data_IF_026166321142
#
_entry.id   IF_026166321142
#
_cell.length_a   1.000
_cell.length_b   1.000
_cell.length_c   1.000
_cell.angle_alpha   90.00
_cell.angle_beta   90.00
_cell.angle_gamma   90.00
#
_symmetry.space_group_name_H-M   'P 1'
#
loop_
_entity.id
_entity.type
_entity.pdbx_description
1 polymer ?
#
# COMPACT_ATOMS: atom_id res chain seq x y z
N UNK A 1 -6.55 -12.21 22.33
CA UNK A 1 -7.12 -11.28 22.08
C UNK A 1 -8.28 -10.94 21.42
N UNK A 2 -9.66 -10.99 21.46
CA UNK A 2 -11.01 -10.90 20.70
C UNK A 2 -11.04 -9.35 20.47
N UNK A 3 -10.52 -9.32 19.31
CA UNK A 3 -10.78 -8.26 18.36
C UNK A 3 -12.06 -7.88 17.68
N UNK A 4 -12.83 -6.54 18.47
CA UNK A 4 -14.20 -6.06 17.46
C UNK A 4 -13.75 -6.43 16.16
N UNK A 5 -15.24 -6.01 15.45
CA UNK A 5 -15.51 -6.19 14.20
C UNK A 5 -14.92 -4.25 13.42
N UNK A 6 -15.61 -3.59 14.53
CA UNK A 6 -14.80 -2.15 13.97
C UNK A 6 -13.23 -2.34 14.65
N UNK A 7 -12.63 -2.64 15.51
CA UNK A 7 -11.32 -2.54 15.35
C UNK A 7 -10.85 -3.30 14.31
N UNK A 8 -11.15 -3.86 14.19
CA UNK A 8 -10.86 -5.40 13.11
C UNK A 8 -10.74 -4.50 11.59
N UNK A 9 -11.98 -4.03 11.26
CA UNK A 9 -12.21 -3.16 10.04
C UNK A 9 -11.33 -2.04 10.15
N UNK A 10 -10.76 -1.30 10.88
CA UNK A 10 -9.85 -0.19 11.35
C UNK A 10 -8.76 -0.82 11.34
N UNK A 11 -8.15 -2.16 11.33
CA UNK A 11 -7.30 -2.37 11.37
C UNK A 11 -6.51 -2.75 9.96
N UNK A 12 -7.55 -3.27 8.79
CA UNK A 12 -7.54 -3.52 7.65
C UNK A 12 -7.06 -2.13 6.77
N UNK A 13 -8.29 -1.30 6.96
CA UNK A 13 -7.91 0.11 6.56
C UNK A 13 -6.62 0.85 6.32
N UNK A 14 -6.44 0.64 8.29
CA UNK A 14 -4.47 0.83 8.07
C UNK A 14 -3.51 -0.31 7.51
N UNK A 15 -3.84 -1.17 7.30
CA UNK A 15 -3.21 -1.97 6.46
C UNK A 15 -2.84 -1.53 5.19
N UNK A 16 -3.87 -1.30 4.46
CA UNK A 16 -4.57 -0.94 2.82
C UNK A 16 -3.34 0.96 2.54
N UNK A 17 -3.46 1.16 3.81
CA UNK A 17 -2.47 2.81 4.07
C UNK A 17 -0.98 2.49 4.44
N UNK A 18 -0.43 1.25 4.35
CA UNK A 18 0.62 0.73 5.11
C UNK A 18 1.30 1.62 6.34
N UNK A 19 0.21 1.44 7.08
CA UNK A 19 0.51 2.03 8.82
C UNK A 19 0.48 1.03 9.47
N UNK A 20 0.03 -0.18 9.59
CA UNK A 20 0.08 -1.23 10.68
C UNK A 20 1.22 -2.15 11.00
N UNK A 21 1.45 -1.55 12.33
CA UNK A 21 2.71 -2.59 12.71
C UNK A 21 3.38 -3.76 12.35
N UNK A 22 4.55 -4.17 12.26
CA UNK A 22 4.79 -6.44 12.12
C UNK A 22 3.37 -6.60 13.04
N UNK A 23 3.69 -6.61 14.29
CA UNK A 23 2.34 -7.67 15.13
C UNK A 23 1.55 -7.32 14.50
N UNK A 24 0.42 -6.22 14.21
CA UNK A 24 -0.81 -6.21 13.60
C UNK A 24 -1.03 -6.86 12.87
N UNK A 25 0.19 -6.94 11.33
CA UNK A 25 0.39 -7.44 10.40
C UNK A 25 0.01 -8.51 10.39
N UNK A 26 1.13 -9.63 11.30
CA UNK A 26 0.93 -11.41 11.99
C UNK A 26 -0.71 -11.52 12.09
N UNK A 27 -1.44 -10.90 13.44
CA UNK A 27 -2.64 -10.94 12.90
C UNK A 27 -3.27 -11.40 12.33
N UNK A 28 -3.19 -10.26 10.99
CA UNK A 28 -4.12 -10.20 9.83
C UNK A 28 -4.07 -11.30 9.05
N UNK A 29 -2.70 -12.36 9.10
CA UNK A 29 -2.10 -13.32 8.38
C UNK A 29 -2.26 -14.50 8.72
N UNK A 30 -3.02 -14.83 10.23
CA UNK A 30 -3.19 -15.83 10.65
C UNK A 30 -4.61 -16.61 9.59
N UNK A 31 -4.91 -17.83 9.43
CA UNK A 31 -5.80 -18.45 8.60
C UNK A 31 -7.30 -17.86 8.79
N UNK A 32 -7.13 -17.90 10.31
CA UNK A 32 -8.90 -17.39 10.70
C UNK A 32 -9.33 -16.21 10.94
N UNK A 33 -8.37 -15.12 10.64
CA UNK A 33 -9.00 -14.22 9.66
C UNK A 33 -9.09 -14.04 8.54
N UNK A 34 -8.87 -14.55 7.36
CA UNK A 34 -8.67 -14.36 6.35
C UNK A 34 -10.13 -14.10 5.37
N UNK A 35 -11.22 -14.87 5.79
CA UNK A 35 -12.66 -14.38 5.40
C UNK A 35 -13.41 -13.39 5.88
N UNK A 36 -12.70 -13.28 7.71
CA UNK A 36 -12.76 -11.97 7.91
C UNK A 36 -12.60 -10.80 7.57
N UNK A 37 -11.22 -10.50 6.87
CA UNK A 37 -10.21 -9.73 6.39
C UNK A 37 -10.94 -9.52 4.73
N UNK A 38 -11.42 -10.61 4.30
CA UNK A 38 -12.52 -10.50 2.68
C UNK A 38 -13.43 -9.54 2.80
N UNK A 39 -13.84 -9.86 4.37
CA UNK A 39 -15.63 -9.32 4.35
C UNK A 39 -15.30 -7.36 5.03
N UNK A 40 -14.34 -7.37 5.45
CA UNK A 40 -14.01 -6.19 6.06
C UNK A 40 -13.29 -4.83 4.47
N UNK A 41 -12.70 -5.36 4.06
CA UNK A 41 -12.40 -4.85 2.40
C UNK A 41 -13.76 -4.44 1.53
N UNK A 42 -14.58 -5.60 1.64
CA UNK A 42 -15.73 -5.57 0.82
C UNK A 42 -16.80 -4.51 0.88
N UNK A 43 -17.05 -4.25 2.65
CA UNK A 43 -17.53 -3.37 2.63
C UNK A 43 -16.75 -1.93 2.83
N UNK A 44 -15.45 -2.06 2.97
CA UNK A 44 -14.91 -0.56 2.39
C UNK A 44 -14.88 -0.15 1.37
N UNK A 45 -14.93 -1.11 0.21
CA UNK A 45 -15.35 -1.02 -1.07
C UNK A 45 -16.53 -0.45 -1.39
N UNK A 46 -17.76 -0.87 -0.95
CA UNK A 46 -18.83 -0.70 -0.75
C UNK A 46 -19.01 1.09 -0.47
N UNK A 47 -18.60 1.30 0.69
CA UNK A 47 -18.00 2.26 1.36
C UNK A 47 -18.07 3.23 0.54
N UNK A 48 -16.44 3.41 -0.09
CA UNK A 48 -15.90 4.39 -0.72
C UNK A 48 -16.53 4.75 -2.25
N UNK A 49 -17.11 3.35 -2.88
CA UNK A 49 -18.22 3.83 -4.18
C UNK A 49 -18.90 4.63 -3.79
N UNK A 50 -19.72 4.12 -2.47
CA UNK A 50 -21.08 4.96 -2.28
C UNK A 50 -20.14 6.91 -2.03
N UNK A 51 -19.58 6.57 -1.37
CA UNK A 51 -18.65 8.03 -1.07
C UNK A 51 -18.27 8.77 -2.40
N UNK A 52 -17.76 8.15 -3.71
CA UNK A 52 -17.41 8.39 -4.92
C UNK A 52 -19.21 9.28 -5.47
N UNK A 53 -20.35 8.46 -5.59
CA UNK A 53 -21.68 8.17 -5.94
C UNK A 53 -22.19 9.80 -5.51
N UNK A 54 -21.98 9.78 -3.91
CA UNK A 54 -22.35 10.95 -3.03
C UNK A 54 -21.75 12.31 -3.59
N UNK A 55 -20.54 11.91 -3.66
CA UNK A 55 -19.88 13.26 -4.36
C UNK A 55 -20.28 14.01 -5.44
N UNK A 56 -20.69 13.04 -6.82
CA UNK A 56 -21.06 13.22 -7.60
C UNK A 56 -22.36 14.06 -7.43
N UNK A 57 -23.24 13.35 -6.81
CA UNK A 57 -24.42 14.28 -6.41
C UNK A 57 -24.62 15.64 -5.94
N UNK A 58 -23.56 15.36 -4.82
CA UNK A 58 -23.63 16.76 -4.15
C UNK A 58 -22.82 18.00 -5.60
N UNK A 59 -21.57 17.68 -6.09
CA UNK A 59 -21.46 18.07 -7.25
C UNK A 59 -22.26 18.73 -8.29
N UNK A 60 -23.28 18.01 -8.49
CA UNK A 60 -24.14 18.60 -9.64
C UNK A 60 -25.22 19.37 -8.86
N UNK A 61 -25.64 18.88 -7.46
CA UNK A 61 -26.38 19.72 -7.04
C UNK A 61 -26.11 21.37 -6.36
N UNK A 62 -24.94 21.62 -6.31
CA UNK A 62 -23.64 22.29 -5.70
C UNK A 62 -23.98 23.14 -7.45
N UNK A 63 -23.72 22.40 -8.37
CA UNK A 63 -23.23 23.26 -9.87
C UNK A 63 -24.66 23.75 -10.23
N UNK A 64 -25.42 23.29 -10.04
CA UNK A 64 -27.06 23.78 -10.34
C UNK A 64 -27.23 24.82 -9.57
N UNK A 65 -27.24 25.13 -8.30
CA UNK A 65 -27.04 25.95 -6.94
C UNK A 65 -26.70 27.52 -7.62
N UNK A 66 -25.02 27.26 -8.13
CA UNK A 66 -24.38 28.45 -8.44
C UNK A 66 -24.37 28.82 -9.53
N UNK A 67 -24.92 28.37 -11.13
CA UNK A 67 -25.21 28.24 -12.01
C UNK A 67 -26.59 29.52 -11.77
N UNK A 68 -27.05 29.12 -10.71
CA UNK A 68 -28.49 30.22 -10.56
C UNK A 68 -28.19 31.37 -9.60
N UNK A 69 -27.27 31.69 -10.12
CA UNK A 69 -26.69 32.91 -8.77
C UNK A 69 -25.85 33.94 -10.34
N UNK A 70 -25.82 33.37 -11.20
CA UNK A 70 -25.49 34.18 -12.68
C UNK A 70 -24.07 34.52 -12.72
N UNK A 71 -23.60 35.84 -12.58
CA UNK A 71 -22.34 35.85 -12.60
C UNK A 71 -21.53 36.03 -11.43
N UNK A 72 -21.78 35.87 -9.88
CA UNK A 72 -21.69 35.69 -9.02
C UNK A 72 -21.02 34.44 -8.41
N UNK A 73 -22.12 33.59 -9.44
CA UNK A 73 -21.83 31.87 -8.72
C UNK A 73 -20.43 31.38 -9.60
N UNK A 74 -20.46 31.97 -10.61
CA UNK A 74 -19.28 31.64 -11.32
C UNK A 74 -17.65 31.00 -10.92
N UNK A 75 -17.71 31.86 -9.72
CA UNK A 75 -16.30 32.39 -9.02
C UNK A 75 -16.57 30.35 -8.23
N UNK A 76 -17.67 30.41 -7.37
CA UNK A 76 -17.88 29.45 -6.41
C UNK A 76 -18.00 28.51 -6.86
N UNK A 77 -19.06 27.92 -8.19
CA UNK A 77 -19.12 27.06 -8.97
C UNK A 77 -17.17 26.44 -9.49
N UNK A 78 -16.33 27.39 -9.94
CA UNK A 78 -15.20 26.26 -10.51
C UNK A 78 -14.65 26.24 -8.90
N UNK A 79 -14.48 26.68 -8.05
CA UNK A 79 -13.91 26.35 -6.50
C UNK A 79 -14.51 25.11 -6.33
N UNK A 80 -16.17 24.87 -5.80
CA UNK A 80 -16.73 24.25 -5.21
C UNK A 80 -16.31 22.59 -6.82
N UNK A 81 -15.97 22.84 -8.37
CA UNK A 81 -15.55 22.22 -9.26
C UNK A 81 -14.36 20.90 -8.39
N UNK A 82 -13.22 21.67 -8.39
CA UNK A 82 -11.75 21.83 -8.02
C UNK A 82 -12.15 21.32 -6.32
N UNK A 83 -12.71 21.17 -5.69
CA UNK A 83 -13.04 21.05 -4.37
C UNK A 83 -13.22 19.13 -4.34
N UNK A 84 -14.55 19.63 -5.17
CA UNK A 84 -15.03 17.48 -5.34
C UNK A 84 -14.14 17.23 -6.06
N UNK A 85 -13.76 17.61 -7.20
CA UNK A 85 -12.75 16.64 -8.21
C UNK A 85 -11.16 16.13 -7.26
N UNK A 86 -10.60 17.26 -6.40
CA UNK A 86 -9.69 16.63 -5.84
C UNK A 86 -10.26 15.55 -4.27
N UNK A 87 -11.68 15.70 -3.78
CA UNK A 87 -12.02 14.48 -3.06
C UNK A 87 -12.23 13.42 -3.84
N UNK A 88 -12.56 13.08 -5.15
CA UNK A 88 -13.45 12.75 -5.51
C UNK A 88 -11.64 11.46 -6.27
N UNK A 89 -10.66 12.11 -6.97
CA UNK A 89 -9.55 11.65 -6.79
C UNK A 89 -8.45 10.88 -5.87
N UNK A 90 -8.74 11.62 -5.05
CA UNK A 90 -8.30 11.09 -3.68
C UNK A 90 -9.05 9.29 -2.97
N UNK A 91 -10.13 9.77 -2.94
CA UNK A 91 -11.33 8.43 -2.83
C UNK A 91 -11.34 7.12 -3.81
N UNK A 92 -11.02 7.51 -4.97
CA UNK A 92 -10.77 6.47 -5.97
C UNK A 92 -9.54 5.86 -6.01
N UNK A 93 -8.37 6.82 -5.81
CA UNK A 93 -6.68 6.12 -5.86
C UNK A 93 -7.34 5.43 -4.11
N UNK A 94 -7.75 5.80 -3.29
CA UNK A 94 -7.79 4.81 -1.89
C UNK A 94 -8.44 3.38 -2.71
N UNK A 95 -9.30 3.67 -2.72
CA UNK A 95 -10.38 1.91 -3.68
C UNK A 95 -9.34 1.58 -4.25
N UNK A 96 -8.34 1.99 -5.37
CA UNK A 96 -7.58 1.61 -6.26
C UNK A 96 -6.79 0.40 -5.29
N UNK A 97 -6.41 0.83 -4.08
CA UNK A 97 -5.27 0.07 -3.58
C UNK A 97 -6.55 -1.04 -2.44
N UNK A 98 -7.85 -0.39 -2.31
CA UNK A 98 -8.20 -1.40 -1.48
C UNK A 98 -9.00 -2.41 -2.16
N UNK A 99 -9.30 -2.34 -3.84
CA UNK A 99 -9.57 -2.97 -4.64
C UNK A 99 -8.35 -4.31 -5.44
N UNK A 100 -7.28 -3.61 -5.27
CA UNK A 100 -6.26 -4.69 -5.29
C UNK A 100 -5.81 -5.44 -4.33
N UNK A 101 -5.68 -4.76 -2.93
CA UNK A 101 -5.52 -5.91 -1.87
C UNK A 101 -6.95 -7.03 -1.32
N UNK A 102 -8.26 -6.40 -2.04
CA UNK A 102 -8.98 -7.39 -1.98
C UNK A 102 -8.86 -8.77 -2.87
N UNK A 103 -8.48 -8.61 -3.93
CA UNK A 103 -8.08 -9.44 -5.17
C UNK A 103 -6.69 -10.01 -4.20
N UNK A 104 -5.65 -9.92 -3.84
CA UNK A 104 -4.74 -10.66 -3.17
C UNK A 104 -5.15 -11.59 -1.84
N UNK A 105 -6.02 -10.91 -1.24
CA UNK A 105 -6.72 -11.67 0.22
C UNK A 105 -7.69 -12.96 -0.64
N UNK A 106 -8.47 -12.86 -1.76
CA UNK A 106 -8.82 -13.90 -2.21
C UNK A 106 -7.95 -14.53 -2.78
N UNK A 107 -7.23 -14.67 -3.65
CA UNK A 107 -5.84 -15.73 -4.27
C UNK A 107 -5.30 -16.17 -3.20
N UNK A 108 -5.13 -15.39 -1.89
CA UNK A 108 -4.49 -15.72 -0.29
C UNK A 108 -5.73 -17.36 -0.01
N UNK A 109 -6.89 -16.99 -0.03
CA UNK A 109 -8.33 -17.51 0.59
C UNK A 109 -8.05 -19.17 -0.52
N UNK A 110 -8.55 -18.55 -1.48
CA UNK A 110 -7.83 -19.57 -3.17
C UNK A 110 -7.21 -20.89 -3.07
N UNK A 111 -5.79 -20.26 -2.29
CA UNK A 111 -4.16 -21.31 -3.05
C UNK A 111 -3.55 -21.68 -1.47
N UNK A 112 -4.80 -21.46 -0.21
CA UNK A 112 -4.19 -21.36 0.86
C UNK A 112 -2.84 -20.96 1.32
N UNK A 113 -1.98 -20.23 0.55
CA UNK A 113 -0.47 -19.37 0.80
C UNK A 113 -0.78 -18.27 1.47
N UNK A 114 -0.35 -17.36 2.63
CA UNK A 114 -0.77 -16.18 2.96
C UNK A 114 0.42 -15.31 1.62
N UNK A 115 -0.29 -14.10 2.06
CA UNK A 115 0.30 -13.39 0.76
C UNK A 115 1.67 -12.42 1.79
N UNK A 116 2.75 -12.30 1.06
CA UNK A 116 3.47 -11.04 1.30
C UNK A 116 2.90 -9.51 1.48
N UNK A 117 2.38 -9.83 2.65
CA UNK A 117 2.33 -8.14 3.69
C UNK A 117 3.02 -7.40 3.04
N UNK A 118 4.18 -6.97 2.30
CA UNK A 118 4.87 -5.99 2.06
C UNK A 118 6.24 -5.87 1.15
N UNK A 119 6.02 -6.72 -0.19
CA UNK A 119 6.99 -6.94 -0.83
C UNK A 119 8.20 -5.91 -0.90
N UNK A 120 7.43 -4.50 -1.11
CA UNK A 120 8.08 -3.17 -1.20
C UNK A 120 8.95 -3.16 0.12
N UNK A 121 8.42 -3.20 1.41
CA UNK A 121 9.23 -3.40 2.41
C UNK A 121 10.56 -4.35 2.67
N UNK A 122 10.09 -5.15 2.36
CA UNK A 122 11.03 -6.08 2.25
C UNK A 122 12.23 -6.16 1.47
N UNK A 123 12.19 -5.87 0.13
CA UNK A 123 13.23 -5.06 -0.82
C UNK A 123 13.82 -4.18 -0.32
N UNK A 124 13.30 -3.26 0.26
CA UNK A 124 14.27 -1.99 0.71
C UNK A 124 14.80 -2.20 1.82
N UNK A 125 14.61 -3.10 2.92
CA UNK A 125 14.51 -4.32 4.43
C UNK A 125 15.77 -4.57 3.85
N UNK A 126 15.84 -5.07 2.84
CA UNK A 126 17.65 -6.00 1.95
C UNK A 126 18.21 -4.97 1.82
N UNK A 127 17.66 -3.76 0.63
CA UNK A 127 18.54 -3.03 0.13
C UNK A 127 19.62 -2.06 1.24
N UNK A 128 18.77 -2.21 2.14
CA UNK A 128 19.26 -1.13 3.60
C UNK A 128 19.88 -1.93 4.04
N UNK A 129 19.98 -3.21 4.09
CA UNK A 129 20.67 -4.10 4.82
C UNK A 129 22.25 -4.26 4.31
N UNK A 130 21.81 -4.31 2.71
CA UNK A 130 23.16 -4.77 1.92
C UNK A 130 24.01 -3.54 1.77
N UNK A 131 23.17 -2.19 1.86
CA UNK A 131 24.27 -1.11 2.03
C UNK A 131 24.97 -0.73 2.94
N UNK A 132 24.45 -1.07 4.57
CA UNK A 132 24.64 -1.12 5.62
C UNK A 132 25.98 -2.10 5.85
N UNK A 133 25.62 -2.97 5.11
CA UNK A 133 27.04 -4.13 5.39
C UNK A 133 28.14 -3.82 4.96
N UNK A 134 27.69 -3.00 3.47
CA UNK A 134 29.18 -2.49 2.81
C UNK A 134 29.67 -1.24 3.36
N UNK A 135 28.81 -0.37 4.47
CA UNK A 135 29.09 0.86 4.77
C UNK A 135 30.09 0.30 6.07
N UNK A 136 29.68 -1.07 6.63
CA UNK A 136 30.81 -1.41 7.82
C UNK A 136 32.11 -1.92 7.51
N UNK A 137 31.93 -2.47 6.40
CA UNK A 137 33.27 -3.05 6.15
C UNK A 137 34.11 -1.51 5.45
N UNK A 138 33.35 -0.89 5.03
CA UNK A 138 34.58 0.26 5.06
C UNK A 138 34.94 1.19 6.13
N UNK A 139 33.64 0.72 7.30
CA UNK A 139 34.22 1.50 9.01
C UNK A 139 34.86 0.92 9.81
N UNK A 140 35.32 -0.43 9.31
CA UNK A 140 36.37 -1.38 10.25
C UNK A 140 36.97 -1.61 9.45
N UNK A 141 37.63 -0.60 8.52
CA UNK A 141 38.94 -1.32 7.59
C UNK A 141 38.62 -2.95 7.19
N UNK A 142 37.33 -3.47 6.93
CA UNK A 142 37.67 -4.83 6.62
C UNK A 142 37.76 -4.83 4.79
N UNK A 143 38.28 -5.67 4.70
CA UNK A 143 38.72 -5.98 3.03
C UNK A 143 37.46 -7.14 2.26
N UNK A 144 36.94 -6.72 0.99
CA UNK A 144 35.89 -7.03 0.80
C UNK A 144 35.94 -8.30 -0.52
N UNK A 145 34.93 -9.70 -0.28
CA UNK A 145 35.39 -10.31 -0.75
C UNK A 145 34.49 -10.81 -1.93
N UNK A 146 34.96 -11.07 -3.05
CA UNK A 146 34.09 -11.63 -4.07
C UNK A 146 33.04 -11.91 -4.12
N UNK A 147 32.50 -12.37 -2.93
CA UNK A 147 30.91 -12.79 -2.42
C UNK A 147 30.38 -11.23 -2.20
N UNK A 148 31.10 -10.24 -1.28
CA UNK A 148 30.85 -9.14 -0.62
C UNK A 148 30.49 -8.53 -2.42
N UNK A 149 31.31 -7.96 -3.32
CA UNK A 149 31.15 -7.64 -4.42
C UNK A 149 29.64 -8.12 -5.33
N UNK A 150 29.60 -9.11 -5.43
CA UNK A 150 28.41 -9.88 -5.84
C UNK A 150 27.16 -8.95 -5.05
N UNK A 151 27.42 -9.25 -3.64
CA UNK A 151 25.93 -8.91 -2.90
C UNK A 151 25.79 -7.57 -3.52
N UNK A 152 26.54 -6.84 -3.64
CA UNK A 152 26.37 -5.13 -3.88
C UNK A 152 26.13 -5.05 -5.40
N UNK A 153 26.43 -5.84 -6.30
CA UNK A 153 26.40 -5.78 -7.13
C UNK A 153 24.10 -5.97 -7.95
N UNK A 154 23.27 -6.65 -6.28
CA UNK A 154 22.53 -6.77 -6.95
C UNK A 154 21.73 -5.42 -6.19
N UNK A 155 22.11 -4.28 -5.80
CA UNK A 155 21.81 -2.88 -5.69
C UNK A 155 21.42 -2.69 -6.92
N UNK A 156 22.01 -2.97 -7.80
CA UNK A 156 22.41 -2.37 -9.80
C UNK A 156 21.58 -3.25 -10.17
N UNK A 157 20.98 -4.42 -9.73
CA UNK A 157 19.80 -5.50 -10.67
C UNK A 157 20.73 -5.98 -11.30
N UNK A 158 22.41 -6.60 -11.17
CA UNK A 158 23.14 -7.64 -11.43
C UNK A 158 22.92 -8.46 -10.76
N UNK A 159 23.11 -9.57 -11.51
CA UNK A 159 23.25 -11.01 -10.60
C UNK A 159 24.54 -11.44 -10.85
N UNK A 160 25.96 -11.00 -9.80
CA UNK A 160 27.02 -11.86 -10.08
C UNK A 160 27.40 -13.05 -9.50
N UNK A 161 26.72 -13.75 -8.34
CA UNK A 161 27.21 -14.50 -7.79
C UNK A 161 27.51 -15.98 -8.90
N UNK A 162 27.50 -15.78 -9.68
CA UNK A 162 27.75 -17.06 -10.53
C UNK A 162 28.82 -17.47 -11.25
N UNK A 163 29.63 -15.76 -11.08
CA UNK A 163 30.77 -15.63 -11.66
C UNK A 163 31.75 -16.11 -10.54
N UNK A 164 31.40 -16.19 -9.27
CA UNK A 164 32.26 -16.05 -7.79
C UNK A 164 33.12 -17.27 -7.94
N UNK A 165 34.24 -17.53 -8.55
CA UNK A 165 34.71 -18.92 -7.98
C UNK A 165 35.38 -18.91 -6.77
N UNK A 166 36.32 -20.42 -6.22
CA UNK A 166 37.01 -20.88 -5.37
C UNK A 166 38.06 -19.86 -5.38
N UNK A 167 38.82 -19.48 -5.86
CA UNK A 167 40.37 -18.64 -6.13
C UNK A 167 40.12 -17.44 -5.70
N UNK A 168 38.46 -17.12 -5.01
CA UNK A 168 37.86 -15.35 -5.21
C UNK A 168 37.82 -15.38 -3.42
N UNK A 169 38.15 -16.51 -2.60
CA UNK A 169 37.65 -16.36 -1.12
C UNK A 169 38.93 -15.73 -0.16
#
# INVERSE_FOLDING_TARGET
>A
MILNDDAFAQMVAEEVKNKLSPAQRELLVEAHNWDRWQRALEVLVRNLQSQIENIGVDAEADANRYAALGREGKKLAREAESAYGNRQTKIERFKFHVDKRLDQVKIMIETGRPIEMNPFETVNFYRRAILRHRDMLIEYDMEDTAIDRALWATLDNKWEFDRVTSDAL
#
